data_IF_853232529218
#
_entry.id   IF_853232529218
#
_cell.length_a   1.000
_cell.length_b   1.000
_cell.length_c   1.000
_cell.angle_alpha   90.00
_cell.angle_beta   90.00
_cell.angle_gamma   90.00
#
_symmetry.space_group_name_H-M   'P 1'
#
loop_
_entity.id
_entity.type
_entity.pdbx_description
1 polymer ?
#
# COMPACT_ATOMS: atom_id res chain seq x y z
N UNK A 1 -55.85 -37.58 32.93
CA UNK A 1 -54.97 -36.96 33.73
C UNK A 1 -53.98 -36.59 31.73
N UNK A 2 -54.07 -35.28 31.31
CA UNK A 2 -53.06 -34.29 31.64
C UNK A 2 -51.75 -34.93 30.94
N UNK A 3 -52.02 -34.53 29.43
CA UNK A 3 -50.77 -34.39 28.55
C UNK A 3 -50.91 -33.02 28.50
N UNK A 4 -49.11 -32.53 28.83
CA UNK A 4 -49.08 -30.51 28.90
C UNK A 4 -48.89 -30.52 27.39
N UNK A 5 -50.20 -29.30 27.13
CA UNK A 5 -49.94 -28.57 26.31
C UNK A 5 -48.75 -27.60 26.49
N UNK A 6 -47.57 -27.88 26.16
CA UNK A 6 -46.28 -26.50 25.99
C UNK A 6 -46.28 -26.33 24.38
N UNK A 7 -47.08 -25.33 24.49
CA UNK A 7 -47.01 -24.55 23.19
C UNK A 7 -45.55 -24.03 22.70
N UNK A 8 -45.52 -25.12 21.54
CA UNK A 8 -44.25 -24.83 20.39
C UNK A 8 -44.03 -23.34 20.65
N UNK A 9 -43.31 -22.70 21.38
CA UNK A 9 -42.71 -21.41 21.33
C UNK A 9 -41.93 -21.49 19.77
N UNK A 10 -42.69 -20.93 18.86
CA UNK A 10 -41.67 -20.44 17.85
C UNK A 10 -40.32 -20.32 18.07
N UNK A 11 -39.33 -21.35 17.44
CA UNK A 11 -37.97 -20.47 17.09
C UNK A 11 -38.16 -19.86 15.89
N UNK A 12 -38.58 -18.62 16.13
CA UNK A 12 -38.29 -17.94 15.33
C UNK A 12 -36.61 -17.60 15.41
N UNK A 13 -35.67 -18.96 14.77
CA UNK A 13 -34.80 -18.29 13.76
C UNK A 13 -35.33 -16.84 13.20
N UNK A 14 -34.91 -16.24 13.37
CA UNK A 14 -34.82 -14.95 12.84
C UNK A 14 -33.19 -15.12 11.79
N UNK A 15 -33.09 -16.63 10.91
CA UNK A 15 -32.30 -16.80 10.00
C UNK A 15 -31.79 -15.17 9.01
N UNK A 16 -31.18 -14.02 9.92
CA UNK A 16 -30.95 -13.19 9.52
C UNK A 16 -30.50 -13.65 7.76
N UNK A 17 -31.27 -13.81 7.17
CA UNK A 17 -30.41 -13.25 5.56
C UNK A 17 -30.27 -12.12 5.54
N UNK A 18 -28.86 -11.51 6.02
CA UNK A 18 -28.04 -10.54 5.68
C UNK A 18 -27.47 -10.97 4.60
N UNK A 19 -28.41 -10.46 3.10
CA UNK A 19 -27.01 -10.42 2.25
C UNK A 19 -25.97 -10.05 2.24
N UNK A 20 -25.09 -10.36 2.25
CA UNK A 20 -23.78 -10.30 2.17
C UNK A 20 -23.63 -9.38 0.59
N UNK A 21 -24.10 -8.33 0.67
CA UNK A 21 -24.16 -7.53 -0.15
C UNK A 21 -22.92 -6.91 -0.19
N UNK A 22 -21.46 -6.68 -0.70
CA UNK A 22 -20.38 -6.91 0.00
C UNK A 22 -20.37 -5.50 0.29
N UNK A 23 -19.58 -4.88 1.57
CA UNK A 23 -19.06 -3.70 1.55
C UNK A 23 -17.56 -3.69 0.65
N UNK A 24 -18.31 -3.40 -0.87
CA UNK A 24 -17.35 -3.12 -1.44
C UNK A 24 -16.67 -1.65 -1.01
N UNK A 25 -16.10 -1.31 -0.69
CA UNK A 25 -15.00 0.12 -0.20
C UNK A 25 -14.93 0.02 -1.58
N UNK A 26 -15.25 1.64 -2.03
CA UNK A 26 -15.10 2.13 -3.23
C UNK A 26 -13.80 2.40 -3.17
N UNK A 27 -12.83 1.57 -2.99
CA UNK A 27 -11.22 2.02 -3.70
C UNK A 27 -11.84 2.21 -4.94
N UNK A 28 -10.79 3.26 -5.83
CA UNK A 28 -10.74 3.59 -6.92
C UNK A 28 -10.43 2.79 -7.96
N UNK A 29 -10.58 2.43 -9.01
CA UNK A 29 -10.16 1.20 -10.18
C UNK A 29 -8.54 1.39 -9.97
N UNK A 30 -8.24 2.33 -9.81
CA UNK A 30 -6.68 2.62 -10.11
C UNK A 30 -5.87 2.21 -8.93
N UNK A 31 -6.65 2.15 -7.72
CA UNK A 31 -5.70 1.90 -6.03
C UNK A 31 -5.91 0.91 -6.38
N UNK A 32 -7.03 -0.47 -7.00
CA UNK A 32 -7.04 -1.50 -7.07
C UNK A 32 -6.41 -2.30 -8.16
N UNK A 33 -6.18 -1.63 -9.25
CA UNK A 33 -5.02 -2.01 -10.51
C UNK A 33 -3.44 -1.65 -10.02
N UNK A 34 -3.27 -0.79 -9.03
CA UNK A 34 -1.69 -0.38 -8.52
C UNK A 34 -1.63 -1.59 -7.31
N UNK A 35 -2.85 -2.18 -6.89
CA UNK A 35 -2.29 -3.26 -5.88
C UNK A 35 -1.89 -4.72 -6.01
N UNK A 36 -2.78 -4.59 -7.95
CA UNK A 36 -2.44 -6.32 -8.30
C UNK A 36 -1.88 -6.29 -9.08
N UNK A 37 -1.57 -4.90 -9.47
CA UNK A 37 -0.34 -4.78 -10.32
C UNK A 37 0.93 -3.95 -10.08
N UNK A 38 1.37 -4.04 -8.91
CA UNK A 38 2.23 -2.80 -8.47
C UNK A 38 3.52 -2.40 -9.45
N UNK A 39 3.24 -1.52 -10.33
CA UNK A 39 4.71 -0.96 -11.42
C UNK A 39 5.76 -0.93 -10.46
N UNK A 40 6.57 -0.96 -11.12
CA UNK A 40 8.28 -0.60 -10.50
C UNK A 40 8.51 -1.95 -8.84
N UNK A 41 7.99 -2.91 -9.05
CA UNK A 41 8.25 -4.06 -7.94
C UNK A 41 9.86 -4.66 -8.19
N UNK A 42 10.91 -3.81 -8.19
CA UNK A 42 11.97 -4.80 -8.60
C UNK A 42 13.03 -4.09 -7.87
N UNK A 43 14.07 -4.76 -8.48
CA UNK A 43 15.77 -3.92 -6.90
C UNK A 43 16.56 -3.95 -8.01
N UNK A 44 17.12 -2.92 -7.41
CA UNK A 44 18.76 -2.37 -8.16
C UNK A 44 20.30 -3.53 -6.91
N UNK A 45 20.92 -3.73 -8.01
CA UNK A 45 22.42 -4.08 -7.63
C UNK A 45 22.90 -2.93 -6.46
N UNK A 46 23.34 -3.34 -5.23
CA UNK A 46 23.50 -2.34 -3.91
C UNK A 46 25.03 -2.23 -4.41
N UNK A 47 25.78 -2.61 -5.65
CA UNK A 47 27.27 -1.80 -5.99
C UNK A 47 27.01 -0.48 -6.61
N UNK A 48 25.88 -0.36 -7.86
CA UNK A 48 25.75 0.89 -8.52
C UNK A 48 25.68 2.05 -7.36
N UNK A 49 26.89 2.78 -7.72
CA UNK A 49 26.85 3.90 -7.23
C UNK A 49 26.30 5.20 -7.19
N UNK A 50 25.47 4.83 -8.24
CA UNK A 50 23.94 6.11 -8.62
C UNK A 50 22.93 5.45 -8.40
N UNK A 51 23.11 4.58 -7.42
CA UNK A 51 21.86 3.79 -6.56
C UNK A 51 21.97 4.18 -4.97
N UNK A 52 20.73 5.55 -4.37
CA UNK A 52 20.78 5.64 -3.16
C UNK A 52 19.57 4.47 -2.81
N UNK A 53 19.54 3.84 -1.09
CA UNK A 53 18.73 3.13 -0.68
C UNK A 53 18.48 3.82 0.50
N UNK A 54 17.00 3.51 0.41
CA UNK A 54 16.18 4.16 1.56
C UNK A 54 15.79 2.61 2.44
N UNK A 55 15.69 3.22 3.65
CA UNK A 55 14.48 1.66 4.29
C UNK A 55 13.80 2.68 5.46
N UNK A 56 12.28 2.51 5.23
CA UNK A 56 11.41 3.45 6.10
C UNK A 56 10.33 2.17 6.50
N UNK A 57 9.87 2.81 7.87
CA UNK A 57 8.98 1.84 8.35
C UNK A 57 9.49 1.35 9.76
N UNK A 58 8.51 0.96 10.70
CA UNK A 58 9.21 0.37 12.22
C UNK A 58 9.12 -1.34 11.79
N UNK A 59 9.52 -2.54 12.24
CA UNK A 59 9.61 -3.61 11.72
C UNK A 59 8.63 -4.16 13.14
N UNK A 60 8.66 -3.11 14.04
CA UNK A 60 7.54 -3.76 14.92
C UNK A 60 6.09 -3.71 14.90
N UNK A 61 5.91 -2.79 13.67
CA UNK A 61 4.39 -2.37 13.48
C UNK A 61 4.54 -3.63 12.09
N UNK A 62 5.13 -4.01 11.33
CA UNK A 62 4.51 -5.22 10.10
C UNK A 62 4.82 -4.63 8.91
N UNK A 63 5.03 -3.34 8.90
CA UNK A 63 4.72 -2.28 7.69
C UNK A 63 6.61 -1.68 7.70
N UNK A 64 6.99 -2.11 6.84
CA UNK A 64 8.62 -1.73 6.10
C UNK A 64 8.52 -1.77 4.74
N UNK A 65 8.85 -0.37 4.60
CA UNK A 65 9.00 -0.01 2.62
C UNK A 65 10.86 0.21 2.50
N UNK A 66 11.19 -0.83 1.64
CA UNK A 66 12.74 -0.45 1.29
C UNK A 66 12.23 0.04 -0.57
N UNK A 67 12.83 1.29 -1.02
CA UNK A 67 13.00 1.91 -1.75
C UNK A 67 14.21 2.42 -2.46
N UNK A 68 14.42 2.17 -3.77
CA UNK A 68 15.46 2.38 -4.14
C UNK A 68 15.55 3.28 -5.43
N UNK A 69 16.37 4.71 -5.55
CA UNK A 69 16.00 5.34 -6.66
C UNK A 69 17.60 5.63 -7.40
N UNK A 70 17.55 5.59 -8.02
CA UNK A 70 18.66 5.30 -9.52
C UNK A 70 18.61 7.34 -9.74
N UNK A 71 19.86 8.02 -9.09
CA UNK A 71 19.63 9.65 -9.51
C UNK A 71 20.55 9.71 -10.63
N UNK A 72 20.52 10.26 -12.03
CA UNK A 72 21.70 10.89 -12.26
C UNK A 72 22.26 12.37 -11.83
N UNK A 73 23.62 12.07 -11.62
CA UNK A 73 24.31 13.01 -11.13
C UNK A 73 24.49 14.37 -12.02
N UNK A 74 24.40 14.28 -13.10
CA UNK A 74 24.85 15.36 -14.07
C UNK A 74 23.61 16.61 -13.78
N UNK A 75 21.98 15.72 -14.28
CA UNK A 75 21.18 16.40 -14.10
C UNK A 75 20.18 16.34 -12.64
N UNK A 76 20.25 16.13 -11.78
CA UNK A 76 19.64 15.89 -10.30
C UNK A 76 18.36 15.29 -10.41
N UNK A 77 18.22 14.56 -11.32
CA UNK A 77 17.22 13.88 -11.66
C UNK A 77 17.14 12.70 -11.12
N UNK A 78 15.93 11.79 -10.75
CA UNK A 78 15.57 10.63 -10.74
C UNK A 78 15.01 9.81 -11.95
N UNK A 79 16.25 9.24 -12.58
CA UNK A 79 15.89 8.55 -13.92
C UNK A 79 15.04 7.06 -13.43
N UNK A 80 15.38 6.47 -12.76
CA UNK A 80 13.92 5.07 -12.06
C UNK A 80 14.17 5.58 -10.75
N UNK A 81 12.97 4.47 -10.34
CA UNK A 81 13.23 3.79 -8.98
C UNK A 81 12.48 3.17 -8.53
N UNK A 82 12.63 1.88 -7.73
CA UNK A 82 11.94 0.83 -7.17
C UNK A 82 11.96 0.76 -5.93
N UNK A 83 10.18 0.15 -5.69
CA UNK A 83 10.50 -0.51 -4.56
C UNK A 83 9.86 -1.79 -3.85
N UNK A 84 10.10 -2.26 -2.75
CA UNK A 84 9.77 -3.56 -2.23
C UNK A 84 9.28 -2.91 -0.64
N UNK A 85 7.73 -3.13 -0.69
CA UNK A 85 6.82 -3.22 0.64
C UNK A 85 6.34 -4.26 1.42
N UNK A 86 6.67 -4.44 2.38
CA UNK A 86 5.69 -5.10 3.41
C UNK A 86 4.81 -4.40 3.84
N UNK A 87 3.80 -4.66 4.11
CA UNK A 87 2.43 -4.22 4.94
C UNK A 87 1.22 -4.48 4.00
N UNK A 88 0.19 -3.61 4.79
CA UNK A 88 -1.21 -3.15 4.16
C UNK A 88 -1.19 -3.36 2.51
N UNK A 89 -2.24 -3.61 2.27
CA UNK A 89 -3.26 -3.48 0.97
C UNK A 89 -2.71 -1.74 0.39
N UNK A 90 -3.29 -1.29 1.44
CA UNK A 90 -3.16 0.24 1.03
C UNK A 90 -1.66 0.77 0.96
N UNK A 91 -0.86 0.48 2.01
CA UNK A 91 0.48 1.56 1.35
C UNK A 91 1.08 0.24 0.57
N UNK A 92 1.25 -0.59 0.10
CA UNK A 92 1.38 -0.80 -1.41
C UNK A 92 0.93 -0.31 -2.22
N UNK A 93 -0.30 -0.02 -2.68
CA UNK A 93 -1.26 0.74 -3.57
C UNK A 93 -0.43 2.62 -3.66
N UNK A 94 -0.29 2.72 -2.42
CA UNK A 94 0.39 4.18 -2.04
C UNK A 94 1.56 4.61 -2.68
N UNK A 95 2.45 3.78 -2.52
CA UNK A 95 4.03 3.31 -2.66
C UNK A 95 4.01 3.27 -4.44
N UNK A 96 3.14 2.60 -4.89
CA UNK A 96 3.25 2.56 -6.34
C UNK A 96 2.77 3.84 -7.30
N UNK A 97 1.82 5.05 -6.63
CA UNK A 97 1.58 5.85 -7.04
C UNK A 97 2.42 6.57 -6.99
N UNK A 98 3.21 7.07 -5.34
CA UNK A 98 3.68 7.77 -5.20
C UNK A 98 5.23 7.94 -6.14
N UNK A 99 5.30 6.67 -6.52
CA UNK A 99 6.81 6.29 -7.22
C UNK A 99 6.58 7.01 -8.80
N UNK A 100 5.31 6.50 -9.12
CA UNK A 100 4.69 7.04 -10.33
C UNK A 100 5.06 8.89 -10.40
N UNK A 101 4.42 9.36 -9.85
CA UNK A 101 4.80 10.76 -9.61
C UNK A 101 6.04 11.32 -9.37
N UNK A 102 6.72 10.56 -8.47
CA UNK A 102 8.50 10.76 -8.05
C UNK A 102 9.17 10.88 -9.32
N UNK A 103 8.58 10.20 -10.20
CA UNK A 103 9.49 10.35 -11.79
C UNK A 103 8.90 11.19 -12.12
N UNK A 104 8.20 11.60 -12.52
CA UNK A 104 7.28 12.67 -13.28
C UNK A 104 7.55 14.13 -13.01
N UNK A 105 7.65 14.83 -12.18
CA UNK A 105 7.79 15.88 -10.98
C UNK A 105 8.77 16.58 -10.71
N UNK A 106 9.34 15.65 -10.60
CA UNK A 106 11.10 16.25 -9.77
C UNK A 106 11.71 16.59 -10.61
N UNK A 107 12.61 18.20 -10.67
CA UNK A 107 13.85 18.96 -11.39
C UNK A 107 14.87 19.00 -10.67
N UNK A 108 14.87 19.14 -9.13
CA UNK A 108 15.89 19.53 -8.58
C UNK A 108 16.19 19.13 -7.10
N UNK A 109 17.42 18.53 -6.70
CA UNK A 109 17.52 17.93 -5.53
C UNK A 109 16.79 16.71 -4.99
N UNK A 110 16.88 15.88 -5.75
CA UNK A 110 16.33 14.61 -5.57
C UNK A 110 17.00 13.75 -5.18
N UNK A 111 17.41 13.76 -3.47
CA UNK A 111 17.77 12.42 -2.91
C UNK A 111 16.55 11.64 -1.63
N UNK A 112 16.88 10.33 -1.45
CA UNK A 112 16.31 9.37 -1.09
C UNK A 112 15.71 9.76 0.47
N UNK A 113 16.01 11.34 1.35
CA UNK A 113 15.72 11.31 2.50
C UNK A 113 14.89 12.93 1.80
N UNK A 114 14.56 13.36 0.80
CA UNK A 114 13.40 14.34 0.26
C UNK A 114 12.13 13.29 0.30
N UNK A 115 12.51 12.14 -0.67
CA UNK A 115 11.43 11.18 -0.81
C UNK A 115 11.03 10.55 0.57
N UNK A 116 11.84 10.17 1.59
CA UNK A 116 11.56 9.52 2.81
C UNK A 116 10.57 10.94 3.47
N UNK A 117 11.31 12.13 3.19
CA UNK A 117 9.97 13.55 3.96
C UNK A 117 8.51 13.54 3.00
N UNK A 118 8.65 12.84 1.60
CA UNK A 118 7.45 13.00 0.91
C UNK A 118 6.04 12.25 1.61
N UNK A 119 7.14 10.62 1.93
CA UNK A 119 6.25 9.53 2.41
C UNK A 119 5.52 9.74 3.67
N UNK A 120 6.85 10.00 4.78
CA UNK A 120 6.02 10.61 5.58
C UNK A 120 5.10 11.68 5.89
N UNK A 121 5.08 12.57 5.46
CA UNK A 121 4.32 13.67 5.20
C UNK A 121 3.36 13.65 4.46
N UNK A 122 2.93 12.35 3.81
CA UNK A 122 1.53 12.42 3.18
C UNK A 122 0.33 11.45 4.10
N UNK A 123 1.16 11.15 5.65
CA UNK A 123 0.35 10.40 6.46
C UNK A 123 -0.28 8.58 5.68
N UNK A 124 0.59 8.48 5.04
CA UNK A 124 0.19 7.35 4.16
C UNK A 124 0.27 5.72 5.29
N UNK A 125 -0.02 6.08 6.42
CA UNK A 125 0.09 4.80 7.38
C UNK A 125 -1.09 5.05 8.48
#
# INVERSE_FOLDING_TARGET
>A
MLRPLITMILSQRLRSSVTATGLRRMYRERVVDHYDNPRNVRSFDKKDPNVEMGLFGAPACGDVMKLQIRVDEESGKIIDACFKTFGCSSAIASSSVGMLLALNNWSSNCSILAVKLAFLSSDFF
#
